data_IF_307959790962
#
_entry.id   IF_307959790962
#
_cell.length_a   1.000
_cell.length_b   1.000
_cell.length_c   1.000
_cell.angle_alpha   90.00
_cell.angle_beta   90.00
_cell.angle_gamma   90.00
#
_symmetry.space_group_name_H-M   'P 1'
#
loop_
_entity.id
_entity.type
_entity.pdbx_description
1 polymer ?
#
# COMPACT_ATOMS: atom_id res chain seq x y z
N UNK A 1 -12.02 10.03 25.58
CA UNK A 1 -12.03 9.50 24.93
C UNK A 1 -13.12 7.93 24.92
N UNK A 2 -14.36 7.88 25.45
CA UNK A 2 -15.10 6.89 25.51
C UNK A 2 -14.55 5.86 24.58
N UNK A 3 -13.63 4.90 24.83
CA UNK A 3 -14.06 3.78 24.35
C UNK A 3 -14.90 2.58 24.17
N UNK A 4 -15.93 3.37 23.03
CA UNK A 4 -17.13 2.46 22.61
C UNK A 4 -16.89 1.11 22.52
N UNK A 5 -16.64 0.34 23.10
CA UNK A 5 -16.57 -1.11 22.49
C UNK A 5 -17.62 -2.07 21.41
N UNK A 6 -17.02 -2.05 20.13
CA UNK A 6 -18.01 -2.78 19.19
C UNK A 6 -17.81 -4.27 19.46
N UNK A 7 -18.66 -4.99 19.40
CA UNK A 7 -19.03 -6.44 19.14
C UNK A 7 -18.25 -6.71 18.20
N UNK A 8 -18.26 -8.10 17.99
CA UNK A 8 -18.27 -8.78 16.54
C UNK A 8 -18.76 -8.23 16.35
N UNK A 9 -20.27 -8.32 16.45
CA UNK A 9 -21.64 -8.35 15.64
C UNK A 9 -21.90 -6.73 14.85
N UNK A 10 -21.24 -5.89 16.00
CA UNK A 10 -21.62 -4.45 15.24
C UNK A 10 -20.49 -4.05 14.28
N UNK A 11 -19.32 -4.68 14.27
CA UNK A 11 -18.19 -4.71 13.57
C UNK A 11 -18.63 -5.38 12.12
N UNK A 12 -19.38 -6.49 11.97
CA UNK A 12 -19.95 -7.43 10.86
C UNK A 12 -21.36 -6.32 10.41
N UNK A 13 -22.02 -6.31 11.49
CA UNK A 13 -23.32 -4.80 10.85
C UNK A 13 -22.68 -3.79 9.80
N UNK A 14 -21.86 -3.03 10.43
CA UNK A 14 -21.32 -1.97 10.10
C UNK A 14 -20.58 -2.43 8.87
N UNK A 15 -20.10 -3.07 8.74
CA UNK A 15 -19.02 -3.45 7.26
C UNK A 15 -20.17 -3.22 6.27
N UNK A 16 -21.32 -4.34 6.57
CA UNK A 16 -21.96 -4.55 5.53
C UNK A 16 -23.16 -3.34 5.16
N UNK A 17 -22.73 -2.80 6.09
CA UNK A 17 -23.91 -1.36 6.13
C UNK A 17 -23.07 -0.46 5.40
N UNK A 18 -21.63 -0.32 4.93
CA UNK A 18 -20.89 0.06 4.62
C UNK A 18 -20.80 -0.06 3.16
N UNK A 19 -20.28 -1.37 2.65
CA UNK A 19 -20.13 -1.97 1.21
C UNK A 19 -20.02 -3.59 1.23
N UNK A 20 -21.47 -4.14 1.00
CA UNK A 20 -21.65 -5.65 0.44
C UNK A 20 -21.12 -6.64 0.01
N UNK A 21 -20.54 -5.21 -1.19
CA UNK A 21 -19.60 -6.61 -2.24
C UNK A 21 -18.14 -6.51 -1.66
N UNK A 22 -17.80 -5.63 -0.81
CA UNK A 22 -16.00 -5.30 -0.41
C UNK A 22 -16.62 -6.25 0.62
N UNK A 23 -17.20 -6.46 1.64
CA UNK A 23 -17.60 -7.21 2.71
C UNK A 23 -17.28 -8.78 2.15
N UNK A 24 -18.30 -9.31 1.08
CA UNK A 24 -18.33 -10.11 0.75
C UNK A 24 -16.95 -10.75 0.31
N UNK A 25 -16.24 -9.88 -0.66
CA UNK A 25 -14.82 -10.05 -1.17
C UNK A 25 -14.31 -10.57 0.00
N UNK A 26 -13.97 -9.83 1.06
CA UNK A 26 -13.12 -9.73 2.24
C UNK A 26 -13.08 -11.36 2.53
N UNK A 27 -14.64 -11.54 2.55
CA UNK A 27 -14.46 -13.09 3.59
C UNK A 27 -14.37 -13.84 2.94
N UNK A 28 -13.87 -14.02 1.01
CA UNK A 28 -13.93 -15.20 0.31
C UNK A 28 -12.37 -15.06 0.22
N UNK A 29 -11.70 -13.87 0.21
CA UNK A 29 -10.40 -13.75 -0.04
C UNK A 29 -9.79 -14.59 1.38
N UNK A 30 -10.31 -14.21 2.55
CA UNK A 30 -9.90 -15.02 4.00
C UNK A 30 -10.02 -16.76 3.41
N UNK A 31 -11.21 -17.04 3.00
CA UNK A 31 -11.65 -18.61 2.68
C UNK A 31 -10.16 -18.48 1.64
N UNK A 32 -10.47 -18.43 0.60
CA UNK A 32 -8.87 -18.36 -0.34
C UNK A 32 -7.29 -18.61 0.35
N UNK A 33 -6.97 -17.90 1.32
CA UNK A 33 -5.53 -17.57 2.03
C UNK A 33 -5.78 -19.08 2.68
N UNK A 34 -6.78 -19.56 3.38
CA UNK A 34 -7.27 -20.49 4.02
C UNK A 34 -7.21 -21.91 3.34
N UNK A 35 -7.51 -21.85 2.17
CA UNK A 35 -7.58 -22.97 1.66
C UNK A 35 -6.24 -23.48 0.95
N UNK A 36 -5.36 -22.08 0.14
CA UNK A 36 -4.25 -21.76 -0.49
C UNK A 36 -3.06 -22.68 0.68
N UNK A 37 -2.88 -21.90 1.88
CA UNK A 37 -2.33 -22.17 3.03
C UNK A 37 -2.73 -24.00 3.29
N UNK A 38 -3.80 -24.48 3.19
CA UNK A 38 -4.13 -25.95 3.29
C UNK A 38 -2.86 -26.59 1.75
N UNK A 39 -3.00 -25.76 1.01
CA UNK A 39 -2.73 -26.38 -0.48
C UNK A 39 -1.38 -26.44 -0.54
N UNK A 40 -0.50 -25.34 0.02
CA UNK A 40 0.87 -25.50 0.31
C UNK A 40 1.42 -27.03 1.15
N UNK A 41 0.46 -27.30 2.26
CA UNK A 41 1.09 -28.61 2.83
C UNK A 41 0.83 -29.82 2.04
N UNK A 42 -0.23 -30.07 0.68
CA UNK A 42 -0.62 -31.19 0.50
C UNK A 42 -0.11 -31.52 -0.83
N UNK A 43 0.13 -30.26 -1.93
CA UNK A 43 0.11 -30.11 -3.41
C UNK A 43 2.39 -29.67 -3.38
N UNK A 44 2.64 -30.58 -3.82
CA UNK A 44 4.51 -30.56 -4.00
C UNK A 44 4.74 -29.98 -5.09
N UNK A 45 3.57 -29.39 -6.27
CA UNK A 45 4.37 -28.74 -7.37
C UNK A 45 4.96 -27.37 -7.22
N UNK A 46 5.81 -27.34 -7.71
CA UNK A 46 6.36 -25.85 -7.73
C UNK A 46 6.32 -25.39 -8.73
N UNK A 47 6.59 -23.95 -8.62
CA UNK A 47 7.01 -22.93 -10.00
C UNK A 47 7.91 -22.10 -9.67
N UNK A 48 9.08 -22.13 -10.78
CA UNK A 48 9.99 -21.29 -10.89
C UNK A 48 10.86 -21.46 -9.06
N UNK A 49 10.89 -23.35 -8.73
CA UNK A 49 11.65 -23.15 -7.51
C UNK A 49 10.89 -22.58 -6.17
N UNK A 50 9.61 -22.43 -5.96
CA UNK A 50 8.76 -21.86 -5.33
C UNK A 50 7.49 -22.55 -5.47
N UNK A 51 7.04 -22.80 -4.20
CA UNK A 51 5.77 -24.07 -4.29
C UNK A 51 4.50 -22.74 -4.56
N UNK A 52 3.59 -24.33 -5.65
CA UNK A 52 2.96 -23.46 -6.40
C UNK A 52 1.91 -22.66 -5.58
N UNK A 53 1.23 -22.87 -4.91
CA UNK A 53 0.22 -22.04 -4.41
C UNK A 53 0.74 -20.95 -3.22
N UNK A 54 2.19 -20.77 -3.02
CA UNK A 54 2.72 -19.71 -2.09
C UNK A 54 2.27 -18.17 -2.38
N UNK A 55 2.19 -18.22 -3.84
CA UNK A 55 2.15 -16.49 -4.48
C UNK A 55 0.31 -16.65 -4.22
N UNK A 56 -0.67 -17.27 -4.74
CA UNK A 56 -1.79 -17.55 -4.71
C UNK A 56 -2.25 -17.13 -2.97
N UNK A 57 -1.76 -18.06 -1.62
CA UNK A 57 -1.17 -17.64 -1.02
C UNK A 57 -1.34 -16.21 -0.01
N UNK A 58 -0.03 -15.78 -0.96
CA UNK A 58 0.19 -14.42 -0.19
C UNK A 58 -0.68 -13.19 -0.89
N UNK A 59 -1.23 -13.08 -2.59
CA UNK A 59 -2.44 -12.35 -2.80
C UNK A 59 -3.42 -12.41 -1.97
N UNK A 60 -4.22 -14.00 -1.45
CA UNK A 60 -5.69 -13.68 -0.93
C UNK A 60 -5.14 -13.08 0.64
N UNK A 61 -4.25 -13.34 1.10
CA UNK A 61 -3.86 -13.17 2.45
C UNK A 61 -3.81 -11.58 2.44
N UNK A 62 -3.27 -10.58 1.27
CA UNK A 62 -2.98 -9.28 1.27
C UNK A 62 -4.32 -8.44 0.74
N UNK A 63 -5.46 -9.31 -0.04
CA UNK A 63 -6.09 -8.65 -0.53
C UNK A 63 -7.42 -8.65 0.87
N UNK A 64 -7.68 -10.15 1.44
CA UNK A 64 -7.97 -9.62 3.02
C UNK A 64 -7.72 -8.37 3.63
N UNK A 65 -6.20 -8.49 4.02
CA UNK A 65 -6.40 -7.43 4.95
C UNK A 65 -6.10 -5.82 4.34
N UNK A 66 -6.11 -5.43 2.97
CA UNK A 66 -6.33 -4.47 2.10
C UNK A 66 -7.51 -4.07 2.12
N UNK A 67 -8.18 -5.14 1.63
CA UNK A 67 -9.68 -4.68 2.13
C UNK A 67 -10.58 -4.60 2.78
N UNK A 68 -10.26 -5.45 4.71
CA UNK A 68 -10.41 -4.99 5.73
C UNK A 68 -10.48 -3.68 5.99
N UNK A 69 -9.12 -3.03 5.71
CA UNK A 69 -8.23 -2.20 5.87
C UNK A 69 -9.22 -1.19 5.42
N UNK A 70 -9.34 -0.81 3.83
CA UNK A 70 -11.00 -0.10 3.05
C UNK A 70 -11.97 0.00 3.73
N UNK A 71 -12.92 -1.29 3.92
CA UNK A 71 -14.01 -0.51 5.32
C UNK A 71 -13.88 -0.18 6.31
N UNK A 72 -12.76 -0.56 6.91
CA UNK A 72 -12.19 0.50 8.13
C UNK A 72 -12.15 2.09 7.73
N UNK A 73 -11.35 2.77 6.52
CA UNK A 73 -11.23 3.92 5.98
C UNK A 73 -12.31 4.40 5.89
N UNK A 74 -13.28 3.54 5.13
CA UNK A 74 -14.85 3.96 4.90
C UNK A 74 -16.32 4.34 5.67
N UNK A 75 -15.10 3.79 6.95
CA UNK A 75 -16.15 3.83 8.47
C UNK A 75 -16.03 5.55 8.90
N UNK A 76 -15.19 6.40 7.99
CA UNK A 76 -14.95 7.83 8.52
C UNK A 76 -15.72 8.55 7.23
N UNK A 77 -16.42 7.95 6.73
CA UNK A 77 -17.44 9.34 5.54
C UNK A 77 -18.86 8.29 5.64
N UNK A 78 -19.27 8.46 6.03
CA UNK A 78 -20.81 7.73 6.59
C UNK A 78 -21.26 8.63 5.37
N UNK A 79 -21.58 10.38 5.52
CA UNK A 79 -22.21 10.50 4.41
C UNK A 79 -22.35 10.27 3.01
N UNK A 80 -20.72 9.59 2.66
CA UNK A 80 -20.87 9.31 1.30
C UNK A 80 -20.94 7.96 0.84
N UNK A 81 -22.06 7.21 1.28
CA UNK A 81 -22.17 6.06 1.47
C UNK A 81 -23.17 5.81 -0.08
N UNK A 82 -23.03 6.37 -1.09
CA UNK A 82 -23.89 5.53 -2.17
C UNK A 82 -22.51 5.56 -2.94
N UNK A 83 -21.61 6.86 -2.39
CA UNK A 83 -19.75 6.96 -3.54
C UNK A 83 -19.17 5.73 -2.57
N UNK A 84 -19.22 5.22 -1.83
CA UNK A 84 -18.27 4.27 -1.53
C UNK A 84 -18.57 2.87 -1.66
N UNK A 85 -19.89 2.48 -1.61
CA UNK A 85 -20.52 1.30 -2.36
C UNK A 85 -19.99 1.01 -3.82
N UNK A 86 -19.98 2.33 -4.59
CA UNK A 86 -19.34 2.15 -5.81
C UNK A 86 -17.76 1.51 -5.79
N UNK A 87 -17.00 2.41 -5.19
CA UNK A 87 -15.61 2.29 -5.18
C UNK A 87 -15.18 0.86 -4.51
N UNK A 88 -15.79 0.15 -3.57
CA UNK A 88 -16.45 -1.18 -3.01
C UNK A 88 -16.40 -1.45 -4.12
N UNK A 89 -17.48 -1.94 -5.22
CA UNK A 89 -17.86 -2.56 -6.03
C UNK A 89 -16.89 -2.62 -7.16
N UNK A 90 -16.24 -1.84 -7.33
CA UNK A 90 -15.18 -1.82 -8.62
C UNK A 90 -13.87 -2.27 -7.94
N UNK A 91 -13.38 -1.60 -6.88
CA UNK A 91 -12.55 -2.94 -6.01
C UNK A 91 -12.54 -4.32 -6.16
N UNK A 92 -13.67 -4.57 -5.60
CA UNK A 92 -13.92 -6.45 -5.38
C UNK A 92 -14.36 -6.82 -7.07
N UNK A 93 -14.91 -6.05 -7.92
CA UNK A 93 -14.62 -6.56 -9.43
C UNK A 93 -13.33 -6.86 -9.69
N UNK A 94 -12.09 -6.03 -9.93
CA UNK A 94 -11.23 -5.69 -9.98
C UNK A 94 -10.39 -6.78 -9.08
N UNK A 95 -10.30 -6.94 -7.86
CA UNK A 95 -9.24 -8.04 -7.03
C UNK A 95 -10.09 -9.48 -7.27
N UNK A 96 -11.47 -9.90 -7.86
CA UNK A 96 -12.00 -10.96 -8.34
C UNK A 96 -11.24 -11.50 -9.68
N UNK A 97 -11.05 -10.62 -10.39
CA UNK A 97 -10.59 -11.15 -11.64
C UNK A 97 -9.09 -11.25 -11.83
N UNK A 98 -8.53 -10.66 -10.19
CA UNK A 98 -7.13 -10.99 -10.39
C UNK A 98 -6.97 -12.01 -9.62
N UNK A 99 -7.59 -12.68 -8.70
CA UNK A 99 -7.56 -13.96 -7.90
C UNK A 99 -7.76 -15.11 -8.97
N UNK A 100 -8.86 -14.74 -9.87
CA UNK A 100 -9.30 -15.62 -10.54
C UNK A 100 -8.08 -15.96 -11.80
N UNK A 101 -7.44 -14.92 -12.15
CA UNK A 101 -6.50 -14.96 -13.34
C UNK A 101 -5.44 -15.72 -12.52
N UNK A 102 -4.72 -15.22 -11.26
CA UNK A 102 -3.64 -15.62 -10.17
C UNK A 102 -3.79 -17.43 -9.86
N UNK A 103 -4.98 -18.18 -9.59
CA UNK A 103 -5.75 -19.05 -9.24
C UNK A 103 -5.83 -20.42 -10.63
N UNK A 104 -6.18 -19.58 -11.66
CA UNK A 104 -5.82 -20.11 -12.70
C UNK A 104 -4.90 -20.31 -13.72
N UNK A 105 -3.78 -19.39 -13.17
CA UNK A 105 -2.51 -19.48 -13.52
C UNK A 105 -1.31 -20.62 -13.16
N UNK A 106 -2.10 -20.63 -11.35
CA UNK A 106 -1.17 -21.78 -10.51
C UNK A 106 -1.89 -22.84 -11.43
N UNK A 107 -3.37 -23.27 -11.39
CA UNK A 107 -3.16 -24.80 -11.49
C UNK A 107 -2.85 -25.11 -12.63
N UNK A 108 -2.71 -24.26 -13.98
CA UNK A 108 -2.04 -24.81 -15.34
C UNK A 108 -0.83 -24.49 -14.96
N UNK A 109 -0.12 -24.68 -14.00
CA UNK A 109 1.40 -24.67 -13.82
C UNK A 109 2.10 -23.24 -14.00
N UNK A 110 1.83 -22.30 -14.64
CA UNK A 110 2.48 -20.99 -15.23
C UNK A 110 2.07 -20.49 -14.66
N UNK A 111 3.25 -19.12 -14.82
CA UNK A 111 3.68 -17.60 -14.38
C UNK A 111 1.92 -16.85 -14.86
N UNK A 112 1.53 -15.83 -13.94
CA UNK A 112 0.35 -15.25 -13.99
C UNK A 112 0.72 -13.82 -14.67
N UNK A 113 1.87 -13.14 -13.77
CA UNK A 113 2.23 -12.14 -14.26
C UNK A 113 3.98 -11.95 -15.28
N UNK A 114 3.90 -11.04 -15.83
CA UNK A 114 4.62 -10.96 -16.95
C UNK A 114 4.75 -12.36 -18.50
N UNK A 115 4.07 -13.23 -17.74
CA UNK A 115 3.83 -14.44 -18.86
C UNK A 115 3.15 -13.82 -20.07
N UNK A 116 4.09 -13.94 -21.42
CA UNK A 116 3.29 -13.51 -22.67
C UNK A 116 3.99 -14.67 -23.81
N UNK A 117 3.90 -15.99 -23.08
CA UNK A 117 4.32 -17.23 -23.72
C UNK A 117 3.30 -17.52 -24.94
N UNK A 118 2.40 -17.56 -24.40
CA UNK A 118 1.10 -17.95 -25.43
C UNK A 118 -0.18 -16.36 -25.44
N UNK A 119 -0.86 -16.69 -26.20
CA UNK A 119 -1.89 -15.64 -26.85
C UNK A 119 -2.91 -15.76 -25.62
N UNK A 120 -3.02 -16.51 -24.62
CA UNK A 120 -4.14 -16.55 -24.06
C UNK A 120 -3.46 -15.93 -22.88
N UNK A 121 -1.70 -16.85 -22.66
CA UNK A 121 -1.29 -16.05 -21.07
C UNK A 121 -1.08 -14.65 -21.68
N UNK A 122 -0.84 -13.84 -22.83
CA UNK A 122 -1.04 -12.38 -22.88
C UNK A 122 -2.00 -11.47 -22.45
N UNK A 123 -3.22 -12.76 -22.66
CA UNK A 123 -4.48 -11.94 -22.76
C UNK A 123 -4.97 -11.83 -21.37
N UNK A 124 -4.59 -13.20 -20.48
CA UNK A 124 -4.65 -12.98 -18.57
C UNK A 124 -3.64 -12.20 -18.58
N UNK A 125 -2.50 -12.12 -18.74
CA UNK A 125 -2.06 -11.04 -18.04
C UNK A 125 -2.16 -9.43 -18.58
N UNK A 126 -2.52 -9.22 -19.46
CA UNK A 126 -3.38 -7.63 -19.87
C UNK A 126 -4.45 -7.42 -19.24
N UNK A 127 -5.50 -8.39 -19.31
CA UNK A 127 -6.50 -8.46 -18.35
C UNK A 127 -6.33 -8.04 -16.58
N UNK A 128 -5.28 -8.51 -16.14
CA UNK A 128 -4.60 -8.00 -14.71
C UNK A 128 -4.21 -6.64 -14.85
N UNK A 129 -3.42 -6.09 -16.17
CA UNK A 129 -2.75 -5.00 -15.98
C UNK A 129 -3.95 -3.90 -16.13
N UNK A 130 -5.32 -4.51 -16.88
CA UNK A 130 -6.09 -3.09 -16.98
C UNK A 130 -6.88 -2.98 -15.39
N UNK A 131 -7.04 -3.91 -15.00
CA UNK A 131 -7.70 -4.28 -13.27
C UNK A 131 -7.27 -3.44 -12.32
N UNK A 132 -5.68 -3.77 -12.38
CA UNK A 132 -5.04 -3.38 -10.92
C UNK A 132 -5.07 -1.42 -11.90
N UNK A 133 -5.05 -1.31 -12.97
CA UNK A 133 -4.99 0.16 -13.29
C UNK A 133 -6.43 0.56 -13.26
N UNK A 134 -7.48 0.30 -13.20
CA UNK A 134 -8.80 0.32 -12.90
C UNK A 134 -8.72 0.71 -11.21
N UNK A 135 -8.15 -0.61 -10.16
CA UNK A 135 -8.16 -0.69 -9.28
C UNK A 135 -7.76 0.71 -8.85
N UNK A 136 -6.03 1.16 -8.41
CA UNK A 136 -5.23 2.62 -8.60
C UNK A 136 -5.99 3.23 -8.88
N UNK A 137 -6.68 3.59 -9.78
CA UNK A 137 -7.03 4.71 -10.14
C UNK A 137 -8.69 4.87 -9.09
N UNK A 138 -9.39 4.29 -9.05
CA UNK A 138 -10.35 4.19 -8.28
C UNK A 138 -9.99 4.20 -6.92
N UNK A 139 -8.64 3.89 -6.08
CA UNK A 139 -7.94 4.21 -4.94
C UNK A 139 -7.38 5.78 -5.05
N UNK A 140 -7.30 5.86 -5.98
CA UNK A 140 -6.50 8.00 -6.53
C UNK A 140 -8.12 8.62 -5.87
N UNK A 141 -9.11 8.26 -6.89
CA UNK A 141 -10.55 8.71 -6.13
C UNK A 141 -10.73 8.73 -4.85
N UNK A 142 -11.13 7.53 -4.28
CA UNK A 142 -11.06 7.76 -3.20
C UNK A 142 -10.53 8.72 -2.35
N UNK A 143 -9.18 8.79 -2.41
CA UNK A 143 -7.98 9.42 -1.66
C UNK A 143 -8.08 10.62 -1.91
N UNK A 144 -8.66 11.46 -3.20
CA UNK A 144 -8.49 12.63 -3.47
C UNK A 144 -10.16 12.97 -2.78
N UNK A 145 -11.04 12.19 -2.68
CA UNK A 145 -12.44 12.66 -1.60
C UNK A 145 -11.66 12.44 -0.32
N UNK A 146 -11.09 11.40 0.24
CA UNK A 146 -10.34 11.68 2.09
C UNK A 146 -10.14 12.93 2.33
N UNK A 147 -9.08 13.56 0.78
CA UNK A 147 -8.30 14.06 1.30
C UNK A 147 -9.07 15.80 1.94
N UNK A 148 -10.01 15.89 1.21
CA UNK A 148 -11.03 16.77 0.82
C UNK A 148 -12.28 17.16 2.14
N UNK A 149 -12.30 15.44 2.70
CA UNK A 149 -13.61 15.15 3.42
C UNK A 149 -13.39 15.77 4.91
N UNK A 150 -14.03 16.50 5.67
CA UNK A 150 -13.84 17.30 7.37
C UNK A 150 -13.90 16.06 8.31
N UNK A 151 -12.83 15.80 8.58
CA UNK A 151 -12.95 14.76 9.84
C UNK A 151 -12.16 15.51 11.01
N UNK A 152 -13.68 15.61 12.26
CA UNK A 152 -13.04 16.40 13.30
C UNK A 152 -11.54 16.43 13.74
N UNK A 153 -11.17 15.01 14.34
CA UNK A 153 -10.25 14.81 14.60
C UNK A 153 -8.75 14.72 13.67
N UNK A 154 -7.92 16.00 13.98
CA UNK A 154 -6.78 16.06 12.96
C UNK A 154 -5.71 15.15 13.41
N UNK A 155 -5.45 14.45 13.92
CA UNK A 155 -4.19 13.63 14.34
C UNK A 155 -4.81 12.15 13.50
N UNK A 156 -6.14 11.76 13.56
CA UNK A 156 -6.83 10.92 12.72
C UNK A 156 -6.83 10.96 11.57
N UNK A 157 -6.71 12.21 10.77
CA UNK A 157 -7.10 12.76 9.40
C UNK A 157 -5.56 12.68 8.70
N UNK A 158 -4.68 13.01 9.70
CA UNK A 158 -3.17 12.89 9.32
C UNK A 158 -3.03 11.89 8.62
N UNK A 159 -4.02 11.04 9.79
CA UNK A 159 -2.87 9.23 9.72
C UNK A 159 -3.14 9.05 8.58
N UNK A 160 -4.77 9.09 8.04
CA UNK A 160 -5.39 8.09 6.99
C UNK A 160 -5.34 8.68 5.87
N UNK A 161 -5.19 10.30 5.51
CA UNK A 161 -4.30 10.89 4.28
C UNK A 161 -2.81 10.44 3.79
N UNK A 162 -2.07 10.46 4.67
CA UNK A 162 -0.57 10.03 4.65
C UNK A 162 -0.50 8.52 3.94
N UNK A 163 -1.31 7.80 4.91
CA UNK A 163 -1.34 6.31 4.53
C UNK A 163 -1.43 5.75 3.51
N UNK A 164 -3.22 6.70 3.02
CA UNK A 164 -3.42 6.36 1.64
C UNK A 164 -2.59 7.19 0.37
N UNK A 165 -1.98 7.99 0.54
CA UNK A 165 -1.37 8.95 -0.46
C UNK A 165 -0.01 8.07 -0.42
N UNK A 166 0.65 7.46 0.35
CA UNK A 166 2.05 6.81 0.45
C UNK A 166 1.60 5.04 0.07
N UNK A 167 0.23 5.11 0.30
CA UNK A 167 -0.04 3.43 -0.48
C UNK A 167 -0.49 3.47 -1.98
N UNK A 168 -0.81 4.90 -2.26
CA UNK A 168 -0.75 5.57 -4.05
C UNK A 168 0.47 5.78 -4.45
N UNK A 169 1.30 5.93 -4.00
CA UNK A 169 2.82 5.48 -4.70
C UNK A 169 3.22 4.79 -4.52
N UNK A 170 3.25 3.64 -3.51
CA UNK A 170 3.56 2.10 -2.98
C UNK A 170 2.92 1.87 -4.69
N UNK A 171 1.39 1.90 -4.51
CA UNK A 171 1.02 0.97 -5.76
C UNK A 171 1.66 1.78 -7.13
N UNK A 172 1.57 2.62 -7.11
CA UNK A 172 2.21 3.37 -8.52
C UNK A 172 3.58 2.46 -8.64
N UNK A 173 4.47 2.46 -8.08
CA UNK A 173 5.85 1.87 -8.56
C UNK A 173 5.73 0.29 -8.69
N UNK A 174 4.12 -0.45 -8.61
CA UNK A 174 3.98 -1.55 -9.13
C UNK A 174 4.22 -1.61 -10.58
N UNK A 175 4.05 -0.68 -11.23
CA UNK A 175 3.62 -0.22 -13.16
C UNK A 175 5.15 0.05 -13.50
N UNK A 176 6.41 0.17 -12.56
CA UNK A 176 7.88 -0.13 -13.34
C UNK A 176 7.93 -1.83 -13.47
N UNK A 177 7.55 -2.33 -12.64
CA UNK A 177 7.43 -4.08 -13.20
C UNK A 177 7.59 -4.65 -14.34
N UNK A 178 6.03 -3.87 -14.65
CA UNK A 178 5.43 -4.21 -15.92
C UNK A 178 5.92 -3.65 -17.30
N UNK A 179 6.96 -2.79 -17.51
CA UNK A 179 7.50 -2.50 -18.17
C UNK A 179 9.19 -3.10 -18.95
N UNK A 180 8.98 -3.77 -19.77
CA UNK A 180 9.85 -4.19 -20.53
C UNK A 180 11.17 -3.12 -20.59
N UNK A 181 12.54 -3.82 -19.99
CA UNK A 181 13.78 -3.53 -20.04
C UNK A 181 14.73 -4.65 -19.71
N UNK A 182 16.07 -3.71 -20.29
CA UNK A 182 17.65 -4.96 -20.18
C UNK A 182 17.30 -5.33 -21.68
N UNK A 183 17.27 -6.69 -21.84
CA UNK A 183 17.58 -7.82 -22.81
C UNK A 183 16.39 -8.09 -23.54
N UNK A 184 14.85 -7.47 -22.59
CA UNK A 184 13.67 -7.65 -23.16
C UNK A 184 14.06 -6.31 -24.42
N UNK A 185 14.21 -5.58 -24.03
CA UNK A 185 14.28 -4.29 -25.19
C UNK A 185 14.73 -4.66 -26.23
N UNK A 186 16.02 -5.37 -26.41
CA UNK A 186 16.97 -5.51 -27.49
C UNK A 186 15.85 -6.82 -28.24
N UNK A 187 15.28 -7.93 -27.34
CA UNK A 187 14.58 -8.73 -28.01
C UNK A 187 13.18 -8.70 -28.95
N UNK A 188 12.95 -7.37 -28.50
CA UNK A 188 11.75 -6.30 -29.04
C UNK A 188 11.70 -5.75 -30.07
N UNK A 189 13.16 -5.02 -30.03
CA UNK A 189 13.70 -4.38 -31.34
C UNK A 189 14.35 -5.84 -32.28
N UNK A 190 14.46 -6.84 -32.34
CA UNK A 190 14.78 -7.74 -33.51
C UNK A 190 13.46 -7.96 -33.51
N UNK A 191 11.83 -8.05 -33.40
CA UNK A 191 10.78 -8.37 -33.70
C UNK A 191 10.42 -9.72 -33.38
N UNK A 192 11.55 -9.85 -32.30
CA UNK A 192 10.75 -11.15 -31.59
C UNK A 192 9.89 -11.05 -30.37
N UNK A 193 9.12 -11.70 -30.16
CA UNK A 193 8.63 -11.99 -28.81
C UNK A 193 8.89 -12.67 -28.01
N UNK A 194 9.25 -11.97 -26.63
CA UNK A 194 9.94 -12.10 -25.34
C UNK A 194 9.05 -13.08 -25.11
N UNK A 195 9.05 -14.27 -24.22
CA UNK A 195 8.20 -15.38 -23.59
C UNK A 195 7.46 -14.28 -22.12
N UNK A 196 8.07 -13.05 -21.90
CA UNK A 196 8.38 -12.11 -20.63
C UNK A 196 8.47 -10.50 -21.23
N UNK A 197 7.62 -10.03 -20.24
CA UNK A 197 7.25 -9.20 -20.68
C UNK A 197 7.50 -8.57 -18.98
N UNK A 198 8.46 -7.26 -18.69
CA UNK A 198 8.25 -6.83 -17.36
C UNK A 198 9.26 -7.91 -16.30
N UNK A 199 9.77 -7.68 -15.13
CA UNK A 199 10.20 -8.39 -13.92
C UNK A 199 10.35 -7.15 -12.75
N UNK A 200 10.34 -7.86 -11.83
CA UNK A 200 10.96 -7.38 -10.12
C UNK A 200 12.06 -7.01 -10.09
N UNK A 201 12.98 -7.64 -10.79
CA UNK A 201 14.78 -7.71 -10.53
C UNK A 201 15.01 -6.15 -11.67
N UNK A 202 15.81 -5.45 -11.46
CA UNK A 202 16.33 -4.35 -12.37
C UNK A 202 18.03 -4.44 -12.07
N UNK A 203 18.90 -4.11 -12.69
CA UNK A 203 20.17 -4.93 -12.95
C UNK A 203 20.57 -5.77 -13.15
N UNK A 204 19.81 -6.86 -13.86
CA UNK A 204 19.93 -8.20 -13.44
C UNK A 204 19.04 -9.25 -13.76
N UNK A 205 18.81 -10.51 -14.12
CA UNK A 205 17.64 -11.22 -14.36
C UNK A 205 16.84 -11.93 -13.22
N UNK A 206 15.54 -11.71 -13.28
CA UNK A 206 14.15 -12.07 -12.47
C UNK A 206 14.80 -13.30 -12.38
N UNK A 207 14.49 -13.91 -10.83
CA UNK A 207 14.33 -14.83 -10.31
C UNK A 207 15.49 -15.83 -9.58
N UNK A 208 16.44 -15.02 -9.68
CA UNK A 208 18.09 -15.00 -8.85
C UNK A 208 17.89 -15.31 -7.23
N UNK A 209 19.05 -15.84 -6.78
CA UNK A 209 18.77 -15.57 -5.42
C UNK A 209 18.09 -14.62 -4.46
N UNK A 210 17.25 -15.12 -3.39
CA UNK A 210 16.27 -14.23 -2.66
C UNK A 210 16.65 -14.23 -1.24
N UNK A 211 15.65 -13.09 -0.61
CA UNK A 211 15.97 -13.22 0.97
C UNK A 211 14.48 -14.30 1.66
N UNK A 212 14.55 -14.96 1.96
CA UNK A 212 13.69 -16.09 2.47
C UNK A 212 12.11 -15.79 2.50
N UNK A 213 11.00 -16.10 2.14
CA UNK A 213 10.19 -15.91 2.29
C UNK A 213 9.17 -14.95 1.39
N UNK A 214 9.86 -13.79 1.17
CA UNK A 214 9.25 -12.57 0.39
C UNK A 214 10.40 -12.60 -0.85
N UNK A 215 11.24 -13.49 -1.10
CA UNK A 215 12.20 -13.73 -2.63
C UNK A 215 12.55 -12.56 -2.62
N UNK A 216 12.63 -11.19 -2.05
CA UNK A 216 13.17 -10.14 -2.44
C UNK A 216 14.74 -10.27 -3.20
N UNK A 217 15.15 -9.45 -4.37
CA UNK A 217 17.06 -9.95 -4.94
C UNK A 217 17.78 -9.77 -4.23
N UNK A 218 18.82 -11.00 -3.99
CA UNK A 218 20.05 -10.62 -2.59
C UNK A 218 21.42 -9.88 -3.54
N UNK A 219 20.73 -10.08 -4.91
CA UNK A 219 21.88 -9.66 -6.05
C UNK A 219 22.41 -8.35 -6.91
N UNK A 220 20.61 -7.94 -6.85
CA UNK A 220 20.30 -6.97 -7.78
C UNK A 220 19.28 -6.28 -7.07
N UNK A 221 18.95 -5.11 -7.97
CA UNK A 221 17.75 -4.64 -7.71
C UNK A 221 16.27 -4.95 -7.95
N UNK A 222 15.16 -4.80 -6.90
CA UNK A 222 14.10 -5.55 -6.48
C UNK A 222 12.88 -4.16 -6.18
N UNK A 223 12.21 -4.09 -7.26
CA UNK A 223 11.14 -2.83 -7.06
C UNK A 223 10.11 -3.31 -5.60
N UNK A 224 9.89 -4.81 -5.21
CA UNK A 224 9.03 -5.48 -4.34
C UNK A 224 9.03 -5.01 -3.37
N UNK A 225 10.22 -4.83 -2.31
CA UNK A 225 10.24 -4.02 -1.16
C UNK A 225 9.74 -2.80 -1.54
N UNK A 226 9.85 -1.60 -2.28
CA UNK A 226 9.32 -0.64 -2.33
C UNK A 226 7.95 -0.41 -2.64
N UNK A 227 7.44 -0.98 -3.50
CA UNK A 227 5.72 -1.54 -3.83
C UNK A 227 5.19 -2.11 -2.48
N UNK A 228 5.95 -3.12 -1.46
CA UNK A 228 5.59 -3.35 -0.48
C UNK A 228 5.69 -2.84 0.73
N UNK A 229 6.60 -2.21 0.92
CA UNK A 229 6.61 -0.97 2.42
C UNK A 229 5.70 0.41 2.07
N UNK A 230 5.56 0.67 0.81
CA UNK A 230 4.65 1.49 0.58
C UNK A 230 3.62 1.08 0.38
N UNK A 231 2.83 0.19 -0.03
CA UNK A 231 1.25 -0.49 0.01
C UNK A 231 0.99 -0.44 1.44
N UNK A 232 1.82 -1.23 2.37
CA UNK A 232 1.51 -1.17 3.64
C UNK A 232 1.56 0.07 4.64
N UNK A 233 1.67 1.00 4.06
CA UNK A 233 1.41 2.31 4.74
C UNK A 233 -0.31 2.42 5.39
N UNK A 234 -1.15 1.89 4.35
CA UNK A 234 -2.53 2.25 4.95
C UNK A 234 -3.01 1.17 6.15
N UNK A 235 -2.14 0.30 6.31
CA UNK A 235 -2.19 -0.28 7.56
C UNK A 235 -1.20 0.40 8.89
N UNK A 236 -0.25 0.47 8.27
CA UNK A 236 1.11 1.19 9.44
C UNK A 236 0.93 2.47 10.15
N UNK A 237 0.37 3.50 9.15
CA UNK A 237 0.37 4.89 9.79
C UNK A 237 -0.63 4.69 10.58
N UNK A 238 -2.14 4.18 10.51
CA UNK A 238 -3.30 4.03 11.60
C UNK A 238 -2.38 3.52 12.55
N UNK A 239 -2.04 2.13 12.64
CA UNK A 239 -1.50 1.60 13.87
C UNK A 239 -0.82 2.20 14.69
N UNK A 240 0.41 2.98 14.23
CA UNK A 240 1.26 3.75 14.55
C UNK A 240 0.86 5.02 15.92
N UNK A 241 -0.13 5.31 14.98
CA UNK A 241 -1.18 6.33 15.55
C UNK A 241 -2.27 5.91 16.48
N UNK A 242 -2.63 5.09 16.38
CA UNK A 242 -3.69 4.31 18.00
C UNK A 242 -2.53 4.12 18.42
N UNK A 243 -1.45 3.71 18.89
CA UNK A 243 -0.44 3.51 19.67
C UNK A 243 0.38 4.51 20.57
N UNK A 244 0.64 5.29 19.70
CA UNK A 244 0.96 6.86 19.64
C UNK A 244 -0.09 7.31 20.92
N UNK A 245 -1.58 7.62 20.37
CA UNK A 245 -3.03 7.94 21.09
C UNK A 245 -2.78 7.52 22.85
N UNK A 246 -2.25 5.89 22.62
CA UNK A 246 -2.78 5.39 24.02
C UNK A 246 -1.72 5.88 24.90
N UNK A 247 -0.79 6.35 24.92
CA UNK A 247 0.13 6.87 25.60
C UNK A 247 -0.58 8.58 25.98
N UNK A 248 -1.54 8.63 26.82
CA UNK A 248 -1.81 9.84 27.24
C UNK A 248 -1.48 11.13 27.89
N UNK A 249 -0.28 11.37 27.92
CA UNK A 249 0.79 12.12 27.78
C UNK A 249 1.43 13.30 26.57
N UNK A 250 0.57 13.34 25.88
CA UNK A 250 0.88 14.08 24.55
C UNK A 250 -0.06 14.92 24.34
N UNK A 251 -0.32 16.69 23.65
CA UNK A 251 -0.67 17.76 23.56
C UNK A 251 -1.05 16.67 21.81
N UNK A 252 -1.92 17.03 21.58
CA UNK A 252 -3.09 16.66 20.40
C UNK A 252 -1.96 17.44 18.70
N UNK A 253 -1.48 18.90 19.58
CA UNK A 253 -0.19 19.51 18.37
C UNK A 253 0.57 18.52 18.09
N UNK A 254 1.57 17.96 18.90
CA UNK A 254 2.56 17.02 19.37
C UNK A 254 2.14 15.93 18.56
N UNK A 255 1.26 15.24 19.39
CA UNK A 255 0.89 13.94 18.05
C UNK A 255 0.66 13.86 16.54
N UNK A 256 0.28 15.13 15.91
CA UNK A 256 -0.25 15.43 14.90
C UNK A 256 1.40 15.61 14.38
N UNK A 257 2.43 16.54 15.20
CA UNK A 257 3.48 16.58 14.41
C UNK A 257 4.32 15.35 14.52
N UNK A 258 4.29 14.13 14.76
CA UNK A 258 4.91 12.75 14.75
C UNK A 258 3.85 12.25 13.76
N UNK A 259 3.06 12.19 13.77
CA UNK A 259 2.16 10.86 12.90
C UNK A 259 2.71 11.88 11.30
N UNK A 260 2.89 13.11 11.24
CA UNK A 260 3.17 13.60 10.30
C UNK A 260 5.04 13.83 9.73
N UNK A 261 5.90 13.69 10.76
CA UNK A 261 7.10 13.37 10.65
C UNK A 261 7.17 11.83 9.71
N UNK A 262 6.71 10.95 10.84
CA UNK A 262 6.32 9.47 10.52
C UNK A 262 6.08 9.09 9.44
N UNK A 263 4.83 9.76 8.88
CA UNK A 263 4.27 9.81 6.91
C UNK A 263 5.23 9.87 6.45
N UNK A 264 5.94 11.25 6.63
CA UNK A 264 6.92 12.09 5.61
C UNK A 264 8.20 10.90 5.50
N UNK A 265 8.99 10.47 6.82
CA UNK A 265 9.78 9.27 6.93
C UNK A 265 9.64 8.39 6.06
N UNK A 266 7.81 7.37 6.34
CA UNK A 266 7.55 6.32 5.84
C UNK A 266 7.42 6.83 4.23
N UNK A 267 7.32 7.81 3.57
CA UNK A 267 7.14 8.34 2.20
C UNK A 267 8.44 7.89 1.46
N UNK A 268 9.39 8.59 2.84
CA UNK A 268 11.10 8.57 1.82
C UNK A 268 11.70 7.52 1.93
N UNK A 269 11.52 6.79 3.10
CA UNK A 269 11.96 4.97 2.84
C UNK A 269 11.36 4.05 1.50
N UNK A 270 10.03 4.30 1.46
CA UNK A 270 9.65 3.58 -0.03
C UNK A 270 10.17 4.25 -1.24
N UNK A 271 10.10 5.65 -1.13
CA UNK A 271 11.00 6.24 -2.76
C UNK A 271 12.35 5.86 -2.53
N UNK A 272 13.20 5.71 -1.15
CA UNK A 272 14.87 5.46 -1.45
C UNK A 272 14.84 4.01 -2.15
N UNK A 273 14.10 2.93 -1.31
CA UNK A 273 13.89 1.90 -1.69
C UNK A 273 13.37 1.46 -3.25
N UNK A 274 12.48 2.30 -3.44
CA UNK A 274 12.10 2.40 -5.30
C UNK A 274 13.86 3.03 -5.90
N UNK A 275 14.20 4.13 -5.40
CA UNK A 275 15.72 3.99 -6.12
C UNK A 275 16.49 3.34 -6.18
N UNK A 276 16.73 2.71 -4.80
CA UNK A 276 17.81 1.20 -4.73
C UNK A 276 17.46 0.63 -6.24
N UNK A 277 16.28 -0.13 -5.96
CA UNK A 277 15.54 -1.14 -7.26
C UNK A 277 16.14 -0.53 -8.66
N UNK A 278 15.36 0.72 -8.81
CA UNK A 278 16.05 0.96 -10.20
C UNK A 278 17.44 2.02 -10.66
N UNK A 279 18.17 1.54 -10.09
CA UNK A 279 19.61 1.56 -9.96
C UNK A 279 20.54 0.08 -9.86
N UNK A 280 19.70 -0.84 -10.07
CA UNK A 280 20.15 -2.02 -9.51
C UNK A 280 20.65 -3.15 -8.29
N UNK A 281 20.64 -2.35 -7.34
CA UNK A 281 20.66 -2.22 -6.17
C UNK A 281 20.21 -3.07 -4.97
N UNK A 282 20.98 -4.22 -4.41
CA UNK A 282 19.75 -5.16 -3.82
C UNK A 282 19.70 -4.65 -2.65
N UNK A 283 18.46 -4.74 -2.27
CA UNK A 283 18.15 -4.82 -0.20
C UNK A 283 19.05 -4.34 0.65
N UNK A 284 19.89 -5.75 0.20
CA UNK A 284 21.05 -6.22 1.03
C UNK A 284 22.16 -4.95 1.32
N UNK A 285 21.82 -4.21 0.22
CA UNK A 285 24.02 -4.08 -0.51
C UNK A 285 23.22 -2.36 -0.22
N UNK A 286 23.66 -1.58 0.55
CA UNK A 286 23.79 -0.13 0.49
C UNK A 286 24.61 0.87 0.23
N UNK A 287 24.92 1.48 -0.96
CA UNK A 287 25.85 2.71 -1.51
C UNK A 287 25.70 3.93 -0.81
N UNK A 288 26.68 4.71 -0.85
CA UNK A 288 26.60 6.08 -0.57
C UNK A 288 25.61 6.90 -0.78
N UNK A 289 24.94 6.65 -1.62
CA UNK A 289 23.74 7.34 -2.65
C UNK A 289 22.29 6.80 -1.83
N UNK A 290 22.58 5.36 -1.34
CA UNK A 290 21.05 4.87 -1.00
C UNK A 290 21.64 5.32 0.69
N UNK A 291 22.04 5.16 1.54
CA UNK A 291 22.78 5.81 2.86
C UNK A 291 22.76 7.46 3.40
N UNK A 292 23.08 8.41 2.04
CA UNK A 292 22.66 9.48 1.89
C UNK A 292 21.21 9.77 1.83
N UNK A 293 20.65 8.87 1.00
CA UNK A 293 19.23 9.21 0.59
C UNK A 293 18.07 8.37 1.85
N UNK A 294 18.72 8.01 2.71
CA UNK A 294 18.30 7.55 3.89
C UNK A 294 18.44 8.72 4.86
N UNK A 295 19.46 9.21 5.23
CA UNK A 295 20.04 10.35 5.53
C UNK A 295 19.35 11.47 5.40
N UNK A 296 18.98 12.32 4.38
CA UNK A 296 18.17 13.15 4.03
C UNK A 296 16.54 12.72 4.37
N UNK A 297 15.90 11.69 4.17
CA UNK A 297 14.59 10.96 4.51
C UNK A 297 14.67 11.24 6.82
N UNK A 298 15.61 10.47 7.34
CA UNK A 298 15.57 10.96 8.07
C UNK A 298 15.60 12.21 8.83
N UNK A 299 16.63 13.42 7.98
CA UNK A 299 16.44 15.11 8.23
C UNK A 299 15.64 15.74 7.86
N UNK A 300 14.47 14.81 6.83
CA UNK A 300 13.35 15.37 6.61
C UNK A 300 12.59 15.31 7.43
N UNK A 301 11.90 13.99 7.74
CA UNK A 301 11.52 13.38 9.35
C UNK A 301 11.35 14.49 10.67
N UNK A 302 12.99 14.84 10.59
CA UNK A 302 12.83 15.50 12.36
C UNK A 302 12.87 16.65 11.87
N UNK A 303 13.17 17.89 10.96
CA UNK A 303 12.51 18.73 10.82
C UNK A 303 11.08 18.73 10.62
N UNK A 304 10.26 17.72 9.86
CA UNK A 304 9.02 18.24 9.78
C UNK A 304 8.90 18.12 11.89
N UNK A 305 9.12 17.21 12.33
CA UNK A 305 8.59 17.38 13.70
C UNK A 305 9.01 18.65 14.60
N UNK A 306 10.57 19.03 14.35
CA UNK A 306 10.88 20.59 14.62
C UNK A 306 10.42 21.47 14.19
N UNK A 307 9.53 21.67 13.14
CA UNK A 307 8.55 22.70 12.66
C UNK A 307 7.54 23.21 13.38
N UNK A 308 7.08 22.16 14.28
CA UNK A 308 5.65 22.40 14.58
C UNK A 308 5.43 23.21 15.90
N UNK A 309 6.55 23.02 16.90
CA UNK A 309 6.13 24.33 18.03
C UNK A 309 6.45 25.97 17.65
N UNK A 310 6.76 25.95 16.44
CA UNK A 310 7.17 27.84 15.91
C UNK A 310 5.78 28.34 15.65
N UNK A 311 4.53 27.76 15.32
CA UNK A 311 3.32 28.36 14.76
C UNK A 311 2.49 28.64 16.17
N UNK A 312 2.95 28.71 17.58
CA UNK A 312 1.93 29.51 18.76
C UNK A 312 3.17 30.64 19.50
N UNK A 313 3.33 32.09 19.06
CA UNK A 313 2.54 33.14 19.77
C UNK A 313 2.96 34.10 18.38
N UNK A 314 1.48 34.17 18.11
CA UNK A 314 1.21 35.83 17.65
C UNK A 314 1.27 36.83 18.96
N UNK A 315 2.06 37.75 19.98
CA UNK A 315 1.69 38.48 20.40
C UNK A 315 -0.21 38.83 20.65
N UNK A 316 -0.56 38.58 21.85
CA UNK A 316 -1.39 38.64 22.18
C UNK A 316 -1.76 39.80 22.04
N UNK A 317 -2.80 40.36 21.37
CA UNK A 317 -3.37 42.15 21.44
C UNK A 317 -3.94 42.26 22.88
N UNK A 318 -2.33 43.40 23.49
CA UNK A 318 -3.23 43.81 24.86
C UNK A 318 -4.50 44.46 25.16
N UNK A 319 -5.18 43.84 26.24
CA UNK A 319 -6.27 44.62 26.60
C UNK A 319 -6.08 45.85 26.72
N UNK A 320 -7.61 46.32 26.02
CA UNK A 320 -7.57 48.05 26.50
C UNK A 320 -7.92 47.95 27.29
N UNK A 321 -6.90 49.30 27.40
CA UNK A 321 -6.52 49.99 29.03
C UNK A 321 -8.05 50.43 29.92
N UNK A 322 -7.61 50.42 31.18
CA UNK A 322 -9.00 51.02 32.18
C UNK A 322 -9.22 51.87 31.62
N UNK A 323 -11.18 52.21 31.67
CA UNK A 323 -11.46 53.69 31.70
C UNK A 323 -11.07 54.11 33.01
N UNK A 324 -10.22 55.72 32.56
CA UNK A 324 -10.00 56.23 33.85
C UNK A 324 -11.34 57.03 34.43
N UNK A 325 -11.35 56.39 35.49
CA UNK A 325 -12.40 57.27 36.45
C UNK A 325 -12.29 58.61 36.56
N UNK A 326 -13.09 59.08 36.26
CA UNK A 326 -12.81 60.65 36.46
C UNK A 326 -13.90 60.77 38.08
N UNK A 327 -12.90 61.05 38.98
CA UNK A 327 -13.65 62.04 40.12
C UNK A 327 -13.01 63.64 39.92
#
# INVERSE_FOLDING_TARGET
>A
MSTTTYSPRDVWNRAWALSPALTVKTVLMFVGAVLTALLLGVDARQLVGEPLWLKPFKFYVSLTIFEATLLYFFSFLPERRRFLRRVGVVIAACGYLEMVAITLQAVRGVRSHFNTATAFDQAVFSSMGIAITVMWVTVLVFALVLLRSKLEDRVLASTLRMGLLVTLVGMGLGFFMTTPHGEQLETLASGQRPLEVGAHTFGGRDGGPGLPLVGWSRTAGDMRPAHFVGMHALQVLPLLALGLARRKQRSESRELAWVRAVGVGYLGITLVLGLQALRGQSIVSWDSTGLTSLGAVVGASLLTLAAHPLRRRAPGSLPPPAPASMG
#
